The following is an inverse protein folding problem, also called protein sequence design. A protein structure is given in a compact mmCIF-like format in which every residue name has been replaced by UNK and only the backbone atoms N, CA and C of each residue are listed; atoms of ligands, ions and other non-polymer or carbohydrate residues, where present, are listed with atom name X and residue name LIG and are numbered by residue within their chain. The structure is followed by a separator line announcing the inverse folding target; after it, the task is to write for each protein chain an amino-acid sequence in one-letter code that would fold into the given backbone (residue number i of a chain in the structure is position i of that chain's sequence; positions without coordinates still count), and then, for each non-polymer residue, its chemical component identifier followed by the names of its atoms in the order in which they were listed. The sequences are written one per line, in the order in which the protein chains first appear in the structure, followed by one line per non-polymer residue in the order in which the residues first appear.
data_IF_415455470715
#
_entry.id   IF_415455470715
#
_cell.length_a   1.000
_cell.length_b   1.000
_cell.length_c   1.000
_cell.angle_alpha   90.00
_cell.angle_beta   90.00
_cell.angle_gamma   90.00
#
_symmetry.space_group_name_H-M   'P 1'
#
loop_
_entity.id
_entity.type
_entity.pdbx_description
1 polymer ?
#
# COMPACT_ATOMS: atom_id res chain seq x y z
N UNK A 1 4.73 16.53 18.59
CA UNK A 1 4.95 17.17 17.73
C UNK A 1 3.18 17.25 17.66
N UNK A 2 2.53 18.81 17.18
CA UNK A 2 0.91 19.20 16.88
C UNK A 2 0.46 18.72 16.30
N UNK A 3 -0.13 17.55 16.21
CA UNK A 3 -0.94 16.80 14.74
C UNK A 3 -1.80 18.38 14.21
N UNK A 4 -1.23 18.63 13.15
CA UNK A 4 -2.24 19.77 12.56
C UNK A 4 -3.39 19.27 11.74
N UNK A 5 -4.60 19.24 12.35
CA UNK A 5 -5.95 19.08 12.18
C UNK A 5 -6.09 19.24 10.43
N UNK A 6 -6.41 18.53 9.44
CA UNK A 6 -6.78 18.59 8.24
C UNK A 6 -7.21 19.93 8.05
N UNK A 7 -7.04 20.81 7.21
CA UNK A 7 -7.54 22.15 6.81
C UNK A 7 -8.42 22.01 5.51
N UNK A 8 -9.73 22.33 5.71
CA UNK A 8 -10.43 21.82 4.47
C UNK A 8 -10.46 23.04 3.58
N UNK A 9 -10.14 23.09 2.03
CA UNK A 9 -10.10 24.16 1.01
C UNK A 9 -10.98 25.02 1.11
N UNK A 10 -12.08 25.13 1.11
CA UNK A 10 -13.46 25.99 1.89
C UNK A 10 -14.07 25.97 3.12
N UNK A 11 -14.17 27.00 3.32
CA UNK A 11 -14.78 27.35 4.84
C UNK A 11 -16.36 26.76 4.65
N UNK A 12 -17.29 26.90 5.48
CA UNK A 12 -18.39 26.61 5.60
C UNK A 12 -19.41 27.79 5.07
N UNK A 13 -18.89 28.98 4.61
CA UNK A 13 -19.62 30.00 4.05
C UNK A 13 -19.25 30.22 2.56
N UNK A 14 -18.07 29.02 2.31
CA UNK A 14 -18.50 28.73 0.67
C UNK A 14 -17.00 29.71 0.01
N UNK A 15 -15.67 29.93 1.20
CA UNK A 15 -14.76 31.07 0.61
C UNK A 15 -13.51 30.39 0.74
N UNK A 16 -12.37 30.65 0.56
CA UNK A 16 -11.29 29.70 0.16
C UNK A 16 -10.58 30.07 1.70
N UNK A 17 -9.96 29.30 2.32
CA UNK A 17 -9.30 29.15 3.80
C UNK A 17 -8.46 29.86 3.70
N UNK A 18 -7.93 31.00 3.87
CA UNK A 18 -6.95 31.51 4.32
C UNK A 18 -5.54 30.89 4.95
N UNK A 19 -5.77 29.74 5.80
CA UNK A 19 -5.10 28.77 6.36
C UNK A 19 -4.60 27.75 5.51
N UNK A 20 -4.99 27.05 4.19
CA UNK A 20 -5.53 26.18 3.39
C UNK A 20 -4.28 26.79 2.26
N UNK A 21 -3.20 25.91 2.18
CA UNK A 21 -2.20 25.75 1.38
C UNK A 21 -2.29 25.02 0.28
N UNK A 22 -2.68 24.96 -0.77
CA UNK A 22 -2.51 24.04 -1.72
C UNK A 22 -1.26 23.89 -2.74
N UNK A 23 -0.65 22.58 -2.12
CA UNK A 23 1.04 22.11 -2.62
C UNK A 23 1.03 21.83 -3.87
N UNK A 24 -0.70 21.43 -4.43
CA UNK A 24 -0.65 21.10 -6.11
C UNK A 24 -1.43 21.93 -7.11
N UNK A 25 -1.15 23.27 -6.43
CA UNK A 25 -2.06 24.16 -7.47
C UNK A 25 -1.49 23.86 -9.19
N UNK A 26 -2.09 23.67 -9.84
CA UNK A 26 -1.24 23.84 -11.13
C UNK A 26 -0.99 24.92 -12.04
N UNK A 27 0.28 25.10 -12.50
CA UNK A 27 0.81 26.40 -13.30
C UNK A 27 -0.21 27.14 -14.63
N UNK A 28 -0.16 28.51 -14.98
CA UNK A 28 -0.70 28.72 -16.26
C UNK A 28 -0.27 27.83 -17.41
N UNK A 29 -0.53 27.35 -18.32
CA UNK A 29 0.29 26.60 -19.17
C UNK A 29 1.02 27.68 -20.47
N UNK A 30 1.81 27.63 -20.66
CA UNK A 30 2.81 28.55 -21.98
C UNK A 30 2.41 27.13 -23.08
N UNK A 31 1.76 28.42 -24.06
CA UNK A 31 1.18 27.68 -25.26
C UNK A 31 2.76 27.40 -26.05
N UNK A 32 2.37 26.36 -27.20
CA UNK A 32 3.36 25.35 -27.38
C UNK A 32 4.52 24.87 -26.51
N UNK A 33 4.08 24.62 -25.16
CA UNK A 33 4.99 23.13 -24.26
C UNK A 33 3.96 22.95 -23.55
N UNK A 34 2.70 22.79 -23.76
CA UNK A 34 1.68 21.80 -23.08
C UNK A 34 2.20 20.47 -23.24
N UNK A 35 2.98 19.96 -23.70
CA UNK A 35 3.61 18.52 -23.33
C UNK A 35 4.85 18.33 -23.16
N UNK A 36 5.71 17.17 -22.08
CA UNK A 36 6.86 17.16 -22.27
C UNK A 36 7.04 15.95 -22.37
N UNK A 37 8.79 15.66 -22.97
CA UNK A 37 9.02 14.07 -22.68
C UNK A 37 10.19 14.47 -21.32
N UNK A 38 9.94 13.61 -20.59
CA UNK A 38 10.66 13.30 -19.43
C UNK A 38 11.66 12.05 -19.29
N UNK A 39 12.67 11.91 -19.02
CA UNK A 39 13.57 10.51 -18.26
C UNK A 39 14.20 10.96 -17.36
N UNK A 40 13.34 9.67 -16.03
CA UNK A 40 13.92 9.53 -14.84
C UNK A 40 14.87 8.54 -14.68
N UNK A 41 15.96 8.95 -13.84
CA UNK A 41 16.99 7.86 -13.06
C UNK A 41 16.37 6.92 -11.61
N UNK A 42 15.86 6.69 -10.96
CA UNK A 42 15.47 5.90 -10.13
C UNK A 42 16.42 4.99 -9.69
N UNK A 43 16.81 5.44 -8.75
CA UNK A 43 18.67 4.25 -8.45
C UNK A 43 17.65 3.31 -7.34
N UNK A 44 16.55 3.63 -6.70
CA UNK A 44 15.77 2.93 -5.79
C UNK A 44 15.51 1.44 -5.88
N UNK A 45 15.05 1.09 -7.41
CA UNK A 45 14.99 -0.17 -7.80
C UNK A 45 16.27 -0.51 -8.00
N UNK A 46 17.50 -0.18 -7.76
CA UNK A 46 18.96 -1.31 -8.65
C UNK A 46 20.05 -1.01 -7.21
N UNK A 47 19.86 -0.02 -6.61
CA UNK A 47 20.55 0.22 -4.85
C UNK A 47 20.07 0.66 -3.45
N UNK A 48 19.94 -0.22 -2.79
CA UNK A 48 19.38 0.19 -1.66
C UNK A 48 19.48 1.63 -0.96
N UNK A 49 18.59 2.65 -0.97
CA UNK A 49 18.51 3.49 -0.72
C UNK A 49 19.31 4.22 0.69
N UNK A 50 20.32 5.23 -0.18
CA UNK A 50 21.59 6.05 0.85
C UNK A 50 20.73 6.10 2.35
N UNK A 51 19.37 6.83 2.40
CA UNK A 51 18.80 7.00 3.65
C UNK A 51 18.52 5.80 4.48
N UNK A 52 18.37 4.52 3.96
CA UNK A 52 18.18 3.48 4.81
C UNK A 52 19.57 2.80 5.16
N UNK A 53 20.39 3.24 4.24
CA UNK A 53 21.64 2.46 4.37
C UNK A 53 22.34 3.11 5.57
N UNK A 54 22.05 4.76 6.05
CA UNK A 54 22.85 5.56 6.46
C UNK A 54 22.30 5.54 7.92
N UNK A 55 20.94 4.90 8.53
CA UNK A 55 19.91 4.53 9.38
C UNK A 55 20.48 3.40 9.64
N UNK A 56 20.80 2.41 9.04
CA UNK A 56 21.35 1.20 9.50
C UNK A 56 22.80 1.09 9.97
N UNK A 57 23.14 2.16 9.46
CA UNK A 57 24.73 1.87 10.12
C UNK A 57 24.88 2.79 11.64
N UNK A 58 23.53 3.81 11.49
CA UNK A 58 23.31 4.01 12.86
C UNK A 58 22.60 3.26 13.63
N UNK A 59 21.82 2.60 13.46
CA UNK A 59 21.40 1.52 14.42
C UNK A 59 22.41 0.37 14.97
N UNK A 60 23.15 -0.09 13.90
CA UNK A 60 24.52 -0.79 14.34
C UNK A 60 24.99 -0.08 15.78
N UNK A 61 25.76 1.14 15.13
CA UNK A 61 26.49 1.96 16.24
C UNK A 61 25.48 2.00 17.15
N UNK A 62 24.20 2.01 17.24
CA UNK A 62 23.47 2.38 18.44
C UNK A 62 23.27 0.93 19.15
N UNK A 63 24.06 -0.37 18.53
CA UNK A 63 23.62 -1.09 19.15
C UNK A 63 23.55 -1.70 20.68
N UNK A 64 22.34 -0.79 21.65
CA UNK A 64 22.67 -1.07 22.91
C UNK A 64 23.18 -2.61 23.35
N UNK A 65 22.57 -3.66 22.99
CA UNK A 65 22.77 -4.83 23.34
C UNK A 65 24.31 -5.20 23.73
N UNK A 66 25.14 -4.60 22.62
CA UNK A 66 26.88 -4.48 22.99
C UNK A 66 27.16 -3.42 23.75
N UNK A 67 26.55 -2.42 24.21
CA UNK A 67 27.21 -1.30 25.08
C UNK A 67 26.76 -2.18 26.40
N UNK A 68 25.66 -3.05 26.31
CA UNK A 68 25.05 -3.37 27.71
C UNK A 68 25.69 -4.90 28.16
N UNK A 69 26.04 -5.35 27.34
CA UNK A 69 27.15 -6.73 27.44
C UNK A 69 28.47 -6.05 28.24
N UNK A 70 28.93 -4.81 27.30
CA UNK A 70 30.15 -4.06 28.06
C UNK A 70 29.76 -3.45 29.29
N UNK A 71 29.15 -2.72 29.57
CA UNK A 71 28.46 -2.64 31.01
C UNK A 71 29.02 -3.87 31.87
N UNK A 72 27.86 -4.96 31.48
CA UNK A 72 27.89 -6.31 32.63
C UNK A 72 29.33 -6.50 32.78
N UNK A 73 30.35 -6.81 31.35
CA UNK A 73 32.03 -6.88 32.06
C UNK A 73 32.42 -6.16 33.13
N UNK A 74 32.22 -5.01 32.72
CA UNK A 74 32.61 -4.08 33.64
C UNK A 74 32.24 -4.27 35.16
N UNK A 75 31.07 -4.30 35.03
CA UNK A 75 30.33 -4.36 36.67
C UNK A 75 30.75 -5.85 36.95
N UNK A 76 31.46 -6.84 36.89
CA UNK A 76 32.29 -7.89 37.03
C UNK A 76 33.31 -7.61 37.81
N UNK A 77 34.07 -6.81 36.60
CA UNK A 77 35.61 -6.67 36.71
C UNK A 77 35.86 -5.33 38.31
N UNK A 78 34.64 -4.17 38.16
CA UNK A 78 34.43 -3.55 39.16
C UNK A 78 33.78 -4.45 40.77
N UNK A 79 33.45 -5.15 40.99
CA UNK A 79 32.89 -6.51 41.55
C UNK A 79 33.85 -6.90 42.11
N UNK A 80 35.15 -7.89 41.14
CA UNK A 80 36.32 -8.15 41.67
C UNK A 80 37.11 -7.52 42.05
N UNK A 81 37.50 -6.10 41.50
CA UNK A 81 38.37 -5.14 42.37
C UNK A 81 38.15 -4.79 44.11
N UNK A 82 36.86 -4.41 44.35
CA UNK A 82 36.17 -4.24 45.72
C UNK A 82 35.92 -5.08 45.92
N UNK A 83 35.85 -6.42 45.48
CA UNK A 83 34.77 -7.38 46.34
C UNK A 83 33.47 -6.76 47.39
N UNK A 84 32.65 -6.25 45.96
CA UNK A 84 31.33 -6.29 45.97
C UNK A 84 31.07 -7.33 45.29
N UNK A 85 29.29 -7.86 46.52
CA UNK A 85 28.76 -8.85 45.71
C UNK A 85 28.12 -8.60 44.71
N UNK A 86 28.91 -9.46 43.17
CA UNK A 86 28.63 -9.37 41.97
C UNK A 86 26.58 -9.18 41.51
N UNK A 87 25.82 -9.86 42.78
CA UNK A 87 24.45 -10.18 42.30
C UNK A 87 23.64 -8.99 42.33
N UNK A 88 24.07 -8.08 43.65
CA UNK A 88 23.74 -6.99 43.66
C UNK A 88 23.87 -5.97 42.65
N UNK A 89 25.17 -6.14 42.38
CA UNK A 89 25.31 -5.02 41.91
C UNK A 89 25.10 -5.18 39.93
N UNK A 90 24.42 -5.91 39.71
CA UNK A 90 23.74 -6.32 38.05
C UNK A 90 22.14 -6.28 38.77
N UNK A 91 21.46 -6.66 39.81
CA UNK A 91 20.25 -5.93 39.73
C UNK A 91 20.08 -4.67 40.08
N UNK A 92 21.34 -3.49 40.86
CA UNK A 92 21.47 -2.48 40.51
C UNK A 92 21.36 -2.17 39.31
N UNK A 93 22.34 -2.83 38.55
CA UNK A 93 22.18 -1.95 36.74
C UNK A 93 20.96 -2.68 35.80
N UNK A 94 20.23 -3.52 36.79
CA UNK A 94 18.72 -3.52 35.85
C UNK A 94 17.70 -2.79 36.14
N UNK A 95 17.68 -2.12 37.85
CA UNK A 95 16.85 -1.23 38.20
C UNK A 95 17.53 0.26 37.17
N UNK A 96 18.69 0.61 37.27
CA UNK A 96 19.43 1.76 36.67
C UNK A 96 18.99 1.86 35.52
N UNK A 97 19.02 0.05 34.77
CA UNK A 97 18.25 0.18 33.06
C UNK A 97 16.83 0.81 33.28
N UNK A 98 15.75 0.20 33.67
CA UNK A 98 14.14 0.32 33.64
C UNK A 98 14.22 2.23 34.37
N UNK A 99 14.99 2.48 34.83
CA UNK A 99 14.55 3.94 35.32
C UNK A 99 15.35 5.26 33.83
N UNK A 100 16.54 4.55 33.09
CA UNK A 100 17.12 5.14 32.34
C UNK A 100 15.82 4.78 30.50
N UNK A 101 15.66 3.15 30.99
CA UNK A 101 14.55 3.65 29.42
C UNK A 101 13.13 4.12 29.57
N UNK A 102 12.93 5.25 30.69
CA UNK A 102 11.81 5.85 30.56
C UNK A 102 12.16 7.36 30.29
N UNK A 103 13.88 7.19 30.50
CA UNK A 103 14.72 8.55 29.99
C UNK A 103 14.76 8.65 28.44
N UNK A 104 15.14 7.57 28.03
CA UNK A 104 15.50 7.07 26.58
C UNK A 104 14.07 7.31 25.65
N UNK A 105 13.18 6.78 26.00
CA UNK A 105 11.94 7.40 25.36
C UNK A 105 11.76 8.63 25.27
N UNK A 106 12.11 9.65 26.26
CA UNK A 106 12.17 10.55 26.18
C UNK A 106 12.63 11.09 25.37
N UNK A 107 14.29 10.92 24.99
CA UNK A 107 15.45 11.30 24.04
C UNK A 107 15.02 10.96 22.38
N UNK A 108 15.20 12.14 21.96
CA UNK A 108 14.75 12.35 20.17
C UNK A 108 15.93 11.81 19.34
N UNK A 109 15.18 10.35 18.51
CA UNK A 109 16.60 9.77 17.81
C UNK A 109 16.74 10.35 16.84
N UNK A 110 15.86 11.31 16.61
CA UNK A 110 16.09 12.07 15.58
C UNK A 110 17.32 13.41 15.54
N UNK A 111 17.08 13.66 16.93
CA UNK A 111 18.58 14.59 17.59
C UNK A 111 20.13 13.75 17.10
N UNK A 112 20.02 12.62 17.32
CA UNK A 112 20.83 12.01 17.47
C UNK A 112 21.19 11.68 16.22
N UNK A 113 20.26 10.89 15.33
CA UNK A 113 20.46 10.48 14.16
C UNK A 113 21.49 11.75 13.10
N UNK A 114 20.75 13.11 13.57
CA UNK A 114 21.21 14.41 12.59
C UNK A 114 22.99 14.44 13.30
N UNK A 115 23.05 14.01 14.97
CA UNK A 115 24.73 14.61 14.96
C UNK A 115 25.79 13.55 14.78
N UNK A 116 25.03 12.05 14.26
CA UNK A 116 25.59 10.88 13.82
C UNK A 116 26.09 11.62 12.52
N UNK A 117 25.31 11.97 11.46
CA UNK A 117 25.51 12.31 10.40
C UNK A 117 26.46 13.06 9.77
N UNK A 118 26.33 14.31 10.92
CA UNK A 118 27.36 15.19 10.97
C UNK A 118 28.66 14.88 11.09
N UNK A 119 28.70 14.25 11.84
CA UNK A 119 30.41 13.41 12.49
C UNK A 119 30.71 12.88 11.56
N UNK A 120 29.50 11.57 10.76
CA UNK A 120 30.54 10.23 9.79
C UNK A 120 30.18 10.34 8.61
N UNK A 121 29.13 11.08 7.85
CA UNK A 121 28.58 11.02 6.69
C UNK A 121 29.36 10.89 5.60
N UNK A 122 30.71 12.03 5.96
CA UNK A 122 31.68 11.85 4.71
C UNK A 122 32.32 10.28 4.66
N UNK A 123 32.69 9.79 5.58
CA UNK A 123 33.12 8.47 5.37
C UNK A 123 32.05 7.12 5.18
N UNK A 124 30.78 7.67 5.59
CA UNK A 124 29.73 6.29 5.25
C UNK A 124 29.20 6.51 3.92
N UNK A 125 29.52 8.06 2.94
CA UNK A 125 29.13 7.98 1.88
C UNK A 125 30.57 7.84 1.13
N UNK A 126 31.82 7.49 1.47
CA UNK A 126 32.74 7.00 0.94
C UNK A 126 32.42 5.28 0.70
N UNK A 127 32.47 4.92 1.66
CA UNK A 127 31.85 3.34 2.04
C UNK A 127 30.86 2.80 1.17
N UNK A 128 29.72 3.53 1.36
CA UNK A 128 28.54 3.31 0.26
C UNK A 128 28.91 3.33 -1.37
N UNK A 129 29.70 4.25 -1.41
CA UNK A 129 30.52 4.09 -2.84
C UNK A 129 30.71 3.56 -3.02
N UNK A 130 31.86 3.09 -2.53
CA UNK A 130 32.94 1.33 -2.64
C UNK A 130 32.26 0.71 -2.82
N UNK A 131 30.75 0.36 -2.40
CA UNK A 131 30.00 -0.93 -1.92
C UNK A 131 29.10 -1.09 -3.00
N UNK A 132 28.59 0.34 -3.54
CA UNK A 132 27.24 0.24 -4.76
C UNK A 132 28.63 0.33 -6.22
N UNK A 133 30.10 0.41 -6.11
CA UNK A 133 30.96 0.63 -7.62
C UNK A 133 30.45 2.26 -7.66
N UNK A 134 30.55 3.09 -7.14
CA UNK A 134 30.37 4.43 -7.52
C UNK A 134 29.17 4.56 -8.29
N UNK A 135 27.87 3.79 -8.29
CA UNK A 135 27.14 3.72 -9.36
C UNK A 135 26.14 4.73 -8.83
N UNK A 136 25.41 5.84 -9.83
CA UNK A 136 24.64 6.89 -8.79
C UNK A 136 23.49 6.31 -8.07
N UNK A 137 23.37 7.25 -6.85
CA UNK A 137 22.54 7.13 -6.00
C UNK A 137 21.57 7.50 -5.73
N UNK A 138 21.28 8.36 -6.60
CA UNK A 138 20.61 9.85 -6.37
C UNK A 138 19.55 9.87 -7.81
N UNK A 139 18.16 10.29 -7.15
CA UNK A 139 17.24 10.10 -8.25
C UNK A 139 17.37 11.46 -9.53
N UNK A 140 17.68 10.69 -10.64
CA UNK A 140 17.72 11.91 -11.77
C UNK A 140 16.13 12.21 -12.76
N UNK A 141 16.27 13.55 -12.84
CA UNK A 141 15.46 13.83 -13.83
C UNK A 141 15.92 14.89 -14.74
N UNK A 142 15.40 14.56 -16.26
CA UNK A 142 16.15 15.45 -16.99
C UNK A 142 14.39 15.67 -17.63
N UNK A 143 14.70 16.90 -18.60
CA UNK A 143 13.40 17.54 -19.36
C UNK A 143 14.23 17.64 -20.72
N UNK A 144 13.67 16.38 -21.70
CA UNK A 144 14.21 16.32 -23.00
C UNK A 144 13.76 16.52 -23.98
N UNK A 145 12.66 17.24 -23.72
CA UNK A 145 11.73 18.71 -25.08
C UNK A 145 10.55 18.48 -24.25
N UNK A 146 9.82 20.22 -24.89
CA UNK A 146 8.67 20.46 -24.55
C UNK A 146 7.81 20.65 -25.99
N UNK A 147 6.53 20.42 -25.83
CA UNK A 147 6.19 20.14 -26.95
C UNK A 147 4.73 20.85 -27.06
N UNK A 148 3.76 21.27 -28.45
CA UNK A 148 2.66 21.67 -28.40
C UNK A 148 1.49 20.81 -28.22
N UNK A 149 1.91 19.50 -28.99
CA UNK A 149 0.55 18.47 -29.13
C UNK A 149 1.33 16.82 -28.23
N UNK A 150 0.54 16.25 -27.73
CA UNK A 150 0.65 14.50 -27.70
C UNK A 150 1.39 13.90 -28.51
N UNK A 151 1.19 14.12 -29.83
CA UNK A 151 1.80 13.41 -30.96
C UNK A 151 2.96 14.17 -31.54
N UNK A 152 3.23 14.78 -31.25
CA UNK A 152 4.65 15.49 -31.82
C UNK A 152 5.52 14.91 -30.52
N UNK A 153 5.14 15.05 -29.37
CA UNK A 153 6.00 14.31 -28.29
C UNK A 153 6.18 13.22 -28.34
N UNK A 154 5.34 12.22 -28.06
CA UNK A 154 5.15 11.06 -28.51
C UNK A 154 6.07 10.32 -29.98
N UNK A 155 6.02 10.99 -30.98
CA UNK A 155 7.14 10.81 -32.39
C UNK A 155 8.92 11.10 -31.79
N UNK A 156 8.52 12.39 -30.99
CA UNK A 156 10.17 12.76 -30.05
C UNK A 156 10.46 12.02 -29.53
N UNK A 157 9.98 11.62 -28.53
CA UNK A 157 10.07 10.07 -27.89
C UNK A 157 10.45 8.88 -28.43
N UNK A 158 10.09 8.73 -29.38
CA UNK A 158 10.43 7.69 -30.17
C UNK A 158 11.75 7.22 -30.62
N UNK A 159 12.15 8.68 -31.31
CA UNK A 159 13.60 9.18 -31.61
C UNK A 159 14.21 8.98 -30.74
N UNK A 160 14.16 10.02 -29.57
CA UNK A 160 15.17 9.62 -28.60
C UNK A 160 15.30 8.13 -28.08
N UNK A 161 14.49 7.48 -28.15
CA UNK A 161 14.40 6.07 -27.62
C UNK A 161 15.34 5.10 -28.74
N UNK A 162 15.44 5.76 -29.91
CA UNK A 162 16.53 4.89 -30.62
C UNK A 162 17.60 5.10 -30.87
N UNK A 163 17.97 6.28 -29.93
CA UNK A 163 19.28 7.04 -29.79
C UNK A 163 19.74 6.73 -28.02
N UNK A 164 19.19 6.37 -27.40
CA UNK A 164 18.90 6.45 -25.91
C UNK A 164 18.24 5.03 -25.59
N UNK A 165 18.34 3.66 -25.63
CA UNK A 165 17.42 2.61 -25.46
C UNK A 165 17.55 2.51 -23.98
N UNK A 166 18.38 2.87 -22.90
CA UNK A 166 19.04 2.80 -21.59
C UNK A 166 17.74 3.45 -20.72
N UNK A 167 16.92 4.10 -21.13
CA UNK A 167 16.55 5.20 -20.47
C UNK A 167 14.97 5.05 -20.56
N UNK A 168 13.90 5.28 -19.95
CA UNK A 168 12.37 5.34 -20.10
C UNK A 168 12.23 6.65 -20.15
N UNK A 169 11.15 6.93 -21.57
CA UNK A 169 11.00 7.82 -21.55
C UNK A 169 9.18 8.44 -21.30
N UNK A 170 8.92 9.38 -20.57
CA UNK A 170 7.43 9.64 -19.91
C UNK A 170 7.47 10.60 -20.89
N UNK A 171 6.31 10.52 -21.23
CA UNK A 171 5.31 11.68 -22.16
C UNK A 171 4.43 12.17 -21.25
N UNK A 172 4.08 13.20 -20.98
CA UNK A 172 3.35 13.94 -20.03
C UNK A 172 2.96 15.11 -20.30
N UNK A 173 1.51 15.88 -19.34
CA UNK A 173 1.09 17.44 -19.58
C UNK A 173 1.99 18.17 -18.91
N UNK A 174 2.54 19.10 -19.41
CA UNK A 174 3.15 20.27 -18.28
C UNK A 174 2.34 20.97 -17.76
N UNK A 175 2.84 21.54 -16.60
CA UNK A 175 1.97 22.75 -15.68
C UNK A 175 1.04 21.95 -14.96
N UNK A 176 1.18 20.73 -14.69
CA UNK A 176 0.40 19.77 -13.52
C UNK A 176 1.40 19.01 -12.86
N UNK A 177 0.81 18.73 -11.74
CA UNK A 177 1.66 17.88 -10.61
C UNK A 177 1.79 16.24 -11.01
N UNK A 178 2.84 15.87 -11.49
CA UNK A 178 3.17 14.44 -11.91
C UNK A 178 3.71 13.30 -10.93
N UNK A 179 3.11 12.18 -10.78
CA UNK A 179 4.32 11.29 -10.09
C UNK A 179 5.61 11.31 -10.15
N UNK A 180 6.62 11.23 -9.63
CA UNK A 180 7.85 11.33 -9.90
C UNK A 180 8.41 9.14 -10.09
N UNK A 181 9.01 8.79 -11.18
CA UNK A 181 8.77 7.24 -11.72
C UNK A 181 7.96 6.48 -11.66
N UNK A 182 6.35 7.39 -12.43
CA UNK A 182 5.42 6.19 -12.31
C UNK A 182 5.57 5.47 -12.95
N UNK A 183 4.75 4.31 -12.16
CA UNK A 183 4.84 2.64 -12.48
C UNK A 183 4.09 2.66 -14.03
N UNK A 184 4.99 2.18 -15.30
CA UNK A 184 4.22 2.02 -15.91
C UNK A 184 2.92 1.27 -16.55
N UNK A 185 2.91 0.19 -15.15
CA UNK A 185 1.45 -0.62 -15.65
C UNK A 185 0.17 0.42 -14.55
N UNK A 186 0.57 1.36 -14.10
CA UNK A 186 -0.73 2.09 -13.39
C UNK A 186 -0.64 3.46 -14.17
N UNK A 187 0.48 3.55 -15.38
CA UNK A 187 -0.10 4.68 -16.35
C UNK A 187 -0.31 4.48 -17.44
N UNK A 188 -1.12 4.97 -18.06
CA UNK A 188 -2.17 4.50 -19.13
C UNK A 188 -1.57 3.87 -20.59
N UNK A 189 -0.79 4.73 -21.22
CA UNK A 189 -0.68 4.07 -22.59
C UNK A 189 0.89 3.97 -22.08
N UNK A 190 1.35 2.19 -22.26
CA UNK A 190 2.66 2.26 -22.72
C UNK A 190 3.11 1.65 -23.84
N UNK A 191 4.02 2.25 -24.23
CA UNK A 191 4.75 1.52 -25.50
C UNK A 191 5.97 0.80 -25.53
N UNK A 192 6.62 -0.37 -25.80
CA UNK A 192 7.53 -1.05 -25.38
C UNK A 192 8.75 -0.99 -26.92
N UNK A 193 9.62 -1.20 -26.36
CA UNK A 193 10.64 -1.22 -28.34
C UNK A 193 10.28 -1.81 -29.03
N UNK A 194 10.05 -3.37 -28.57
CA UNK A 194 10.05 -4.38 -29.28
C UNK A 194 8.36 -4.32 -29.91
N UNK A 195 8.01 -4.48 -31.00
CA UNK A 195 7.12 -4.65 -32.10
C UNK A 195 5.70 -5.56 -31.62
N UNK A 196 6.69 -6.69 -31.87
CA UNK A 196 5.96 -7.89 -30.96
C UNK A 196 5.16 -7.72 -29.73
N UNK A 197 6.37 -7.02 -28.88
CA UNK A 197 5.81 -6.97 -27.22
C UNK A 197 4.70 -6.17 -27.31
N UNK A 198 4.45 -5.33 -27.79
CA UNK A 198 3.00 -4.23 -28.13
C UNK A 198 2.55 -4.94 -28.22
N UNK A 199 2.73 -5.93 -29.71
CA UNK A 199 1.10 -6.59 -30.33
C UNK A 199 0.80 -7.79 -28.83
N UNK A 200 1.52 -8.44 -27.82
CA UNK A 200 1.20 -8.61 -27.32
C UNK A 200 0.62 -8.18 -25.89
N UNK A 201 1.21 -7.00 -25.25
CA UNK A 201 0.32 -6.07 -24.65
C UNK A 201 -1.17 -5.45 -24.62
N UNK A 202 -1.06 -5.44 -25.74
CA UNK A 202 -2.46 -5.12 -26.16
C UNK A 202 -3.52 -6.01 -26.40
N UNK A 203 -3.13 -7.48 -26.95
CA UNK A 203 -3.76 -8.47 -26.72
C UNK A 203 -3.94 -9.18 -25.63
N UNK A 204 -3.16 -9.26 -24.85
CA UNK A 204 -3.11 -9.35 -23.03
C UNK A 204 -4.64 -8.11 -22.85
N UNK A 205 -4.30 -7.05 -22.95
CA UNK A 205 -5.21 -5.79 -22.01
C UNK A 205 -6.51 -6.18 -22.79
N UNK A 206 -6.55 -6.59 -24.34
CA UNK A 206 -8.17 -7.16 -25.11
C UNK A 206 -8.72 -8.43 -24.45
N UNK A 207 -7.77 -9.40 -24.00
CA UNK A 207 -7.93 -10.42 -23.27
C UNK A 207 -8.98 -10.42 -21.75
N UNK A 208 -7.80 -9.35 -21.04
CA UNK A 208 -8.32 -9.16 -19.47
C UNK A 208 -9.45 -8.68 -19.99
N UNK A 209 -10.11 -7.59 -20.30
CA UNK A 209 -11.48 -6.75 -20.66
C UNK A 209 -12.96 -7.97 -20.85
N UNK A 210 -11.68 -8.46 -22.09
CA UNK A 210 -12.72 -9.83 -22.71
C UNK A 210 -13.39 -10.89 -21.48
N UNK A 211 -11.92 -11.00 -21.09
CA UNK A 211 -12.15 -11.90 -19.49
C UNK A 211 -13.14 -11.15 -18.58
N UNK A 212 -12.81 -10.27 -18.10
CA UNK A 212 -13.66 -9.38 -17.56
C UNK A 212 -15.12 -9.35 -17.65
N UNK A 213 -15.48 -9.12 -18.68
CA UNK A 213 -16.97 -8.77 -19.43
C UNK A 213 -17.46 -10.18 -19.74
N UNK A 214 -17.27 -11.33 -20.31
CA UNK A 214 -17.46 -12.70 -20.00
C UNK A 214 -17.45 -13.01 -18.25
N UNK A 215 -16.60 -12.99 -17.37
CA UNK A 215 -17.13 -12.83 -15.87
C UNK A 215 -18.25 -11.59 -15.56
N UNK A 216 -18.94 -11.27 -15.74
CA UNK A 216 -19.87 -9.82 -15.30
C UNK A 216 -20.80 -10.68 -15.58
N UNK A 217 -20.80 -11.05 -17.12
CA UNK A 217 -21.89 -11.99 -18.01
C UNK A 217 -22.11 -12.68 -16.98
N UNK A 218 -21.33 -13.41 -16.59
CA UNK A 218 -21.87 -15.50 -16.23
C UNK A 218 -22.55 -14.82 -14.25
N UNK A 219 -22.19 -14.26 -13.92
CA UNK A 219 -22.26 -13.29 -12.64
C UNK A 219 -23.92 -13.12 -12.72
N UNK A 220 -24.09 -12.03 -13.71
CA UNK A 220 -25.42 -11.83 -14.45
C UNK A 220 -25.99 -12.28 -14.79
N UNK A 221 -25.77 -13.59 -15.51
CA UNK A 221 -26.50 -15.18 -15.86
C UNK A 221 -26.70 -15.91 -14.43
N UNK A 222 -25.87 -16.14 -13.71
CA UNK A 222 -26.06 -17.13 -12.58
C UNK A 222 -27.06 -16.51 -11.48
N UNK A 223 -26.72 -15.52 -11.59
CA UNK A 223 -27.83 -14.88 -10.87
C UNK A 223 -29.02 -14.45 -11.03
N UNK A 224 -29.38 -14.63 -12.13
CA UNK A 224 -30.81 -14.60 -12.77
C UNK A 224 -31.23 -16.01 -12.90
N UNK A 225 -30.33 -16.78 -13.02
CA UNK A 225 -31.03 -18.37 -12.61
C UNK A 225 -31.29 -18.60 -11.89
N UNK A 226 -30.70 -17.95 -10.48
CA UNK A 226 -31.02 -17.99 -8.93
C UNK A 226 -32.01 -17.34 -8.72
N UNK A 227 -32.35 -16.47 -8.92
CA UNK A 227 -33.38 -15.71 -9.15
C UNK A 227 -34.93 -16.71 -9.98
N UNK A 228 -34.75 -16.96 -10.94
CA UNK A 228 -35.54 -18.18 -11.61
C UNK A 228 -36.27 -19.03 -10.69
N UNK A 229 -35.35 -19.75 -10.45
CA UNK A 229 -35.03 -20.87 -9.94
C UNK A 229 -35.84 -20.85 -8.03
N UNK A 230 -35.58 -19.78 -7.93
CA UNK A 230 -35.95 -19.00 -6.13
C UNK A 230 -37.73 -18.70 -6.64
N UNK A 231 -37.72 -18.19 -8.15
CA UNK A 231 -39.41 -18.01 -8.44
C UNK A 231 -39.94 -19.41 -8.33
N UNK A 232 -39.74 -20.09 -8.97
CA UNK A 232 -40.11 -21.51 -9.26
C UNK A 232 -40.66 -22.53 -8.09
N UNK A 233 -39.28 -22.30 -7.32
CA UNK A 233 -39.47 -23.06 -5.75
C UNK A 233 -40.42 -22.34 -4.86
N UNK A 234 -40.48 -20.55 -4.80
CA UNK A 234 -41.55 -20.13 -4.30
C UNK A 234 -43.37 -20.22 -4.75
N UNK A 235 -43.64 -20.67 -5.75
CA UNK A 235 -44.58 -20.80 -6.69
C UNK A 235 -45.32 -22.47 -5.88
N UNK A 236 -43.96 -23.38 -6.02
CA UNK A 236 -44.06 -24.73 -5.50
C UNK A 236 -44.28 -24.32 -4.32
N UNK A 237 -43.70 -24.06 -3.43
CA UNK A 237 -43.92 -24.02 -1.89
C UNK A 237 -44.78 -23.21 -1.27
N UNK A 238 -45.60 -22.38 -1.98
CA UNK A 238 -46.61 -21.54 -1.07
C UNK A 238 -46.00 -20.19 -0.46
N UNK A 239 -44.70 -20.22 -0.62
CA UNK A 239 -43.45 -19.21 0.47
C UNK A 239 -43.21 -18.18 -0.83
N UNK A 240 -43.54 -16.82 0.46
CA UNK A 240 -43.50 -15.49 -0.24
C UNK A 240 -42.06 -15.18 -0.54
N UNK A 241 -41.93 -14.48 -1.85
CA UNK A 241 -40.54 -14.03 -2.29
C UNK A 241 -39.70 -13.42 -1.68
N UNK A 242 -38.52 -12.77 -1.24
CA UNK A 242 -38.11 -12.29 -0.01
C UNK A 242 -37.03 -11.50 -1.14
N UNK A 243 -36.49 -11.76 -2.40
CA UNK A 243 -35.59 -10.83 -2.90
C UNK A 243 -36.01 -10.60 -4.69
N UNK A 244 -35.81 -9.64 -5.50
CA UNK A 244 -36.03 -9.01 -6.67
C UNK A 244 -34.65 -8.84 -7.05
N UNK A 245 -34.79 -8.77 -8.54
CA UNK A 245 -33.79 -8.18 -9.26
C UNK A 245 -34.07 -6.58 -9.79
N UNK A 246 -33.07 -5.61 -9.97
CA UNK A 246 -33.18 -4.58 -10.34
C UNK A 246 -32.76 -4.32 -11.49
N UNK A 247 -33.18 -3.34 -12.77
CA UNK A 247 -32.55 -3.05 -14.07
C UNK A 247 -31.00 -2.93 -13.84
N UNK A 248 -30.12 -3.02 -13.19
CA UNK A 248 -28.75 -2.46 -12.65
C UNK A 248 -27.62 -3.58 -12.28
N UNK A 249 -29.26 -5.36 -11.94
CA UNK A 249 -28.36 -6.23 -11.81
C UNK A 249 -27.86 -6.78 -9.97
N UNK A 250 -28.72 -5.39 -9.56
CA UNK A 250 -28.54 -6.00 -7.71
C UNK A 250 -29.83 -6.51 -7.55
N UNK A 251 -29.54 -6.77 -5.94
CA UNK A 251 -30.81 -7.71 -5.20
C UNK A 251 -31.27 -7.08 -4.57
N UNK A 252 -32.29 -6.89 -4.13
CA UNK A 252 -33.30 -5.67 -3.53
C UNK A 252 -34.19 -6.69 -2.96
N UNK A 253 -34.16 -6.29 -1.93
CA UNK A 253 -34.92 -7.25 -0.77
C UNK A 253 -36.17 -6.47 -1.42
N UNK A 254 -37.41 -7.41 -0.99
CA UNK A 254 -38.77 -7.43 -1.28
C UNK A 254 -39.28 -6.84 0.08
N UNK A 255 -39.14 -5.04 0.40
CA UNK A 255 -39.51 -5.06 1.77
C UNK A 255 -41.00 -4.86 1.58
N UNK A 256 -41.76 -5.16 0.72
CA UNK A 256 -42.92 -4.62 0.87
C UNK A 256 -44.00 -5.63 1.47
N UNK A 257 -43.59 -7.29 1.28
CA UNK A 257 -44.23 -7.97 1.90
C UNK A 257 -44.11 -9.15 2.82
N UNK A 258 -42.85 -8.36 3.75
CA UNK A 258 -42.34 -9.51 4.77
C UNK A 258 -42.22 -8.84 6.15
N UNK A 259 -42.72 -8.16 6.88
CA UNK A 259 -42.63 -8.01 8.06
C UNK A 259 -41.45 -8.90 9.21
N UNK A 260 -40.65 -8.18 9.44
CA UNK A 260 -39.19 -9.12 10.07
C UNK A 260 -39.56 -9.57 11.44
N UNK A 261 -40.19 -7.66 11.83
CA UNK A 261 -40.47 -7.46 13.18
C UNK A 261 -41.47 -8.22 13.92
N UNK A 262 -42.09 -8.98 13.37
CA UNK A 262 -43.66 -9.69 13.81
C UNK A 262 -43.27 -11.28 13.79
N UNK A 263 -42.45 -11.52 13.41
CA UNK A 263 -41.82 -12.73 13.55
C UNK A 263 -41.78 -13.57 15.29
N UNK A 264 -42.62 -13.93 16.06
CA UNK A 264 -42.65 -14.46 17.14
C UNK A 264 -41.35 -15.55 17.17
N UNK A 265 -40.36 -15.05 18.44
CA UNK A 265 -39.53 -16.29 17.90
C UNK A 265 -39.96 -17.65 18.63
N UNK A 266 -39.27 -18.77 18.22
CA UNK A 266 -39.75 -20.17 17.91
C UNK A 266 -39.84 -20.60 19.48
N UNK A 267 -40.88 -20.67 20.05
CA UNK A 267 -41.16 -21.21 21.80
C UNK A 267 -39.98 -22.40 21.82
N UNK A 268 -38.74 -22.14 22.82
CA UNK A 268 -37.82 -23.35 23.34
C UNK A 268 -38.73 -25.40 23.10
N UNK A 269 -40.12 -25.29 23.35
CA UNK A 269 -40.41 -26.25 23.21
C UNK A 269 -40.80 -26.98 21.27
N UNK A 270 -41.61 -25.66 21.06
CA UNK A 270 -41.04 -25.86 19.63
C UNK A 270 -39.95 -25.64 19.07
N UNK A 271 -38.85 -25.89 19.07
CA UNK A 271 -37.39 -25.99 18.30
C UNK A 271 -37.08 -27.48 18.77
N UNK A 272 -37.53 -27.79 20.49
CA UNK A 272 -37.04 -29.06 20.72
C UNK A 272 -37.54 -30.41 20.26
N UNK A 273 -38.91 -29.85 19.69
CA UNK A 273 -39.88 -30.70 18.99
C UNK A 273 -38.90 -30.62 17.66
N UNK A 274 -38.65 -29.91 16.76
CA UNK A 274 -37.73 -30.10 15.60
C UNK A 274 -36.77 -30.59 15.74
N UNK A 275 -36.04 -30.52 16.83
CA UNK A 275 -34.29 -31.10 16.94
C UNK A 275 -34.51 -32.23 16.70
N UNK A 276 -35.81 -33.11 17.76
CA UNK A 276 -36.16 -34.16 18.10
C UNK A 276 -36.50 -35.09 16.75
N UNK A 277 -37.51 -34.13 16.07
CA UNK A 277 -37.85 -34.81 14.91
C UNK A 277 -36.73 -34.94 13.57
N UNK A 278 -36.26 -34.11 13.58
CA UNK A 278 -34.60 -34.07 13.17
C UNK A 278 -33.44 -34.90 12.91
N UNK A 279 -33.70 -35.34 14.23
CA UNK A 279 -32.59 -36.49 15.39
C UNK A 279 -33.28 -37.68 14.32
N UNK A 280 -34.61 -37.64 14.70
CA UNK A 280 -35.30 -39.20 14.40
C UNK A 280 -35.25 -39.53 12.97
N UNK A 281 -35.16 -38.68 12.18
CA UNK A 281 -35.15 -38.52 10.99
C UNK A 281 -33.95 -38.65 10.49
N UNK A 282 -32.53 -38.54 10.89
CA UNK A 282 -31.31 -38.67 10.51
C UNK A 282 -31.03 -40.20 10.54
N UNK A 283 -30.44 -40.46 9.22
CA UNK A 283 -30.12 -42.02 8.65
C UNK A 283 -29.11 -41.64 9.81
N UNK A 284 -28.47 -43.04 10.78
CA UNK A 284 -27.55 -43.00 11.58
C UNK A 284 -26.36 -43.04 10.40
N UNK A 285 -24.95 -42.37 10.88
CA UNK A 285 -24.01 -43.05 9.74
C UNK A 285 -23.57 -44.19 9.94
N UNK A 286 -23.82 -45.43 9.38
CA UNK A 286 -23.43 -46.16 8.86
C UNK A 286 -21.82 -46.25 8.64
N UNK A 287 -20.69 -46.14 9.72
CA UNK A 287 -19.01 -46.25 9.07
C UNK A 287 -19.25 -47.74 8.34
N UNK A 288 -19.63 -47.75 7.40
CA UNK A 288 -18.77 -49.00 6.39
C UNK A 288 -17.25 -48.48 5.71
N UNK A 289 -16.81 -48.82 6.85
CA UNK A 289 -15.02 -48.64 6.43
C UNK A 289 -14.80 -49.94 6.30
N UNK A 290 -14.73 -51.00 4.93
CA UNK A 290 -14.21 -51.79 4.75
C UNK A 290 -14.15 -51.42 3.49
#
# INVERSE_FOLDING_TARGET
MSAKMFQPKTTKEGKINSKYVDLLAEDPPIPSQLFGCYSFVSPDKIIKNRDVFMFEQFVKQWDCTKSLSMFSDFMQFVSHKYKINPESLMDDLSDFIKEEEVVLKRLNVESDFKQFLDKQETKLAEEYNKRNKFQTSVRGFINRGNFSSSEEAEQHAKKIRDRDPNHDIFVGRNFVWTPLDPDAYKTGRIEFLEEELNQLHHEKLKNEQHAKEEFDKRVYETKKKAIEANIKLAKESGNKLTQTMDEEGNLIGVRETVNFDEREVADDASKKKHEQRVISQSVPFSDNSN
#
